data_IF_648277436496
#
_entry.id   IF_648277436496
#
_cell.length_a   1.000
_cell.length_b   1.000
_cell.length_c   1.000
_cell.angle_alpha   90.00
_cell.angle_beta   90.00
_cell.angle_gamma   90.00
#
_symmetry.space_group_name_H-M   'P 1'
#
loop_
_entity.id
_entity.type
_entity.pdbx_description
1 polymer ?
#
# COMPACT_ATOMS: atom_id res chain seq x y z
N UNK A 1 -2.70 -21.57 19.10
CA UNK A 1 -2.24 -20.21 20.16
C UNK A 1 -1.45 -19.06 19.35
N UNK A 2 -0.04 -20.20 18.32
CA UNK A 2 0.34 -19.44 17.68
C UNK A 2 -0.14 -19.43 16.03
N UNK A 3 -1.07 -19.48 15.72
CA UNK A 3 -1.67 -18.70 14.64
C UNK A 3 -2.43 -17.92 14.33
N UNK A 4 -3.32 -17.53 15.37
CA UNK A 4 -4.40 -16.88 15.74
C UNK A 4 -3.10 -15.11 16.01
N UNK A 5 -1.87 -15.73 16.47
CA UNK A 5 -0.87 -14.20 16.57
C UNK A 5 -0.51 -13.78 15.17
N UNK A 6 0.06 -15.16 14.41
CA UNK A 6 0.27 -14.82 13.72
C UNK A 6 -0.75 -14.29 12.40
N UNK A 7 -1.70 -14.65 12.39
CA UNK A 7 -2.82 -14.05 11.92
C UNK A 7 -2.83 -12.25 11.67
N UNK A 8 -2.71 -12.18 13.57
CA UNK A 8 -2.72 -10.52 13.60
C UNK A 8 -1.97 -9.82 13.20
N UNK A 9 -0.64 -10.70 13.24
CA UNK A 9 0.57 -9.96 12.53
C UNK A 9 0.62 -9.71 11.04
N UNK A 10 -0.14 -10.27 10.17
CA UNK A 10 -0.11 -10.62 8.66
C UNK A 10 -1.29 -9.30 8.46
N UNK A 11 -2.04 -9.26 9.00
CA UNK A 11 -3.23 -8.32 9.07
C UNK A 11 -2.59 -6.62 9.49
N UNK A 12 -1.83 -6.99 10.48
CA UNK A 12 -1.06 -5.63 10.64
C UNK A 12 -0.36 -5.26 10.14
N UNK A 13 0.80 -5.98 9.02
CA UNK A 13 0.87 -5.57 8.54
C UNK A 13 1.05 -5.38 6.83
N UNK A 14 0.22 -5.89 6.13
CA UNK A 14 -0.97 -5.60 5.71
C UNK A 14 -1.69 -4.56 5.61
N UNK A 15 -2.15 -3.71 6.91
CA UNK A 15 -2.28 -2.78 7.05
C UNK A 15 -1.63 -1.50 7.16
N UNK A 16 -0.69 -1.83 7.50
CA UNK A 16 0.56 -0.96 7.36
C UNK A 16 1.21 -0.44 6.31
N UNK A 17 1.62 -1.56 5.65
CA UNK A 17 1.84 -1.69 4.14
C UNK A 17 1.04 -0.85 2.95
N UNK A 18 -0.62 -1.35 3.06
CA UNK A 18 -0.98 -0.56 2.35
C UNK A 18 -0.87 0.95 2.67
N UNK A 19 -1.40 1.26 4.04
CA UNK A 19 -0.53 2.58 4.41
C UNK A 19 0.22 3.67 3.97
N UNK A 20 1.25 2.39 4.00
CA UNK A 20 2.62 3.46 3.96
C UNK A 20 2.67 3.60 2.23
N UNK A 21 1.94 2.43 1.18
CA UNK A 21 2.31 2.67 -0.26
C UNK A 21 1.11 4.00 -0.63
N UNK A 22 -0.17 4.63 0.18
CA UNK A 22 -1.49 5.06 -0.03
C UNK A 22 -2.62 4.43 -0.90
N UNK A 23 -2.35 3.24 -0.71
CA UNK A 23 -3.30 2.53 -1.96
C UNK A 23 -4.23 2.66 -1.66
N UNK A 24 -5.09 2.66 -3.35
CA UNK A 24 -6.90 3.62 -3.22
C UNK A 24 -7.44 2.53 -4.37
N UNK A 25 -6.56 1.79 -5.15
CA UNK A 25 -7.06 1.00 -6.23
C UNK A 25 -6.89 -0.58 -5.68
N UNK A 26 -8.04 -1.58 -5.91
CA UNK A 26 -7.56 -2.81 -6.20
C UNK A 26 -7.57 -3.33 -7.58
N UNK A 27 -6.44 -4.27 -7.74
CA UNK A 27 -6.29 -5.12 -9.01
C UNK A 27 -6.61 -6.02 -8.70
N UNK A 28 -7.67 -7.26 -9.50
CA UNK A 28 -7.26 -8.07 -9.27
C UNK A 28 -7.40 -8.87 -11.09
N UNK A 29 -6.42 -10.47 -10.71
CA UNK A 29 -5.90 -10.82 -11.94
C UNK A 29 -6.38 -12.15 -11.46
N UNK A 30 -7.09 -12.68 -13.23
CA UNK A 30 -7.63 -14.14 -12.87
C UNK A 30 -7.17 -14.53 -13.94
N UNK A 31 -7.04 -16.23 -13.89
CA UNK A 31 -6.59 -17.33 -14.91
C UNK A 31 -7.92 -17.80 -15.25
N UNK A 32 -7.73 -18.12 -16.67
CA UNK A 32 -9.18 -18.80 -17.50
C UNK A 32 -9.04 -20.20 -16.65
N UNK A 33 -7.85 -20.86 -16.65
CA UNK A 33 -7.24 -22.36 -16.57
C UNK A 33 -7.28 -22.33 -14.69
N UNK A 34 -7.99 -23.16 -14.29
CA UNK A 34 -8.01 -23.83 -12.90
C UNK A 34 -5.77 -23.53 -12.10
N UNK A 35 -6.00 -22.65 -12.03
CA UNK A 35 -3.99 -22.56 -11.19
C UNK A 35 -4.22 -22.57 -9.89
N UNK A 36 -3.73 -23.62 -9.60
CA UNK A 36 -3.42 -23.67 -8.02
C UNK A 36 -2.43 -23.94 -7.43
N UNK A 37 -1.54 -24.15 -8.38
CA UNK A 37 0.57 -23.27 -8.05
C UNK A 37 0.53 -22.29 -7.93
N UNK A 38 1.05 -22.32 -6.76
CA UNK A 38 1.25 -20.80 -5.84
C UNK A 38 2.40 -20.05 -6.47
N UNK A 39 3.87 -21.25 -7.00
CA UNK A 39 5.08 -20.75 -7.63
C UNK A 39 4.80 -20.06 -8.70
N UNK A 40 3.70 -20.77 -9.41
CA UNK A 40 3.55 -20.62 -10.90
C UNK A 40 3.10 -18.66 -10.97
N UNK A 41 2.14 -18.66 -9.93
CA UNK A 41 1.58 -17.04 -9.60
C UNK A 41 2.45 -16.24 -9.34
N UNK A 42 3.08 -16.43 -8.17
CA UNK A 42 4.43 -15.34 -7.62
C UNK A 42 5.33 -14.95 -9.02
N UNK A 43 6.03 -16.20 -9.71
CA UNK A 43 6.86 -15.79 -10.57
C UNK A 43 6.24 -14.96 -11.90
N UNK A 44 4.62 -15.04 -12.27
CA UNK A 44 3.86 -14.11 -13.20
C UNK A 44 3.37 -13.45 -12.85
N UNK A 45 3.73 -12.93 -11.44
CA UNK A 45 3.37 -11.31 -10.52
C UNK A 45 4.70 -10.61 -10.94
N UNK A 46 5.50 -10.85 -10.89
CA UNK A 46 7.41 -10.46 -10.72
C UNK A 46 7.24 -10.31 -12.58
N UNK A 47 7.01 -11.16 -13.28
CA UNK A 47 7.07 -10.59 -14.74
C UNK A 47 6.19 -9.83 -15.23
N UNK A 48 4.70 -9.45 -14.18
CA UNK A 48 3.87 -8.29 -14.56
C UNK A 48 4.87 -6.82 -14.01
N UNK A 49 4.85 -7.07 -13.14
CA UNK A 49 5.95 -5.53 -12.42
C UNK A 49 7.03 -5.87 -12.74
N UNK A 50 7.92 -6.60 -13.26
CA UNK A 50 8.86 -6.00 -14.38
C UNK A 50 8.19 -5.73 -15.93
N UNK A 51 7.13 -6.16 -16.67
CA UNK A 51 6.74 -5.56 -17.58
C UNK A 51 6.34 -4.08 -17.39
N UNK A 52 5.61 -4.16 -16.75
CA UNK A 52 5.17 -2.41 -15.97
C UNK A 52 6.27 -1.82 -15.78
N UNK A 53 7.27 -1.91 -15.62
CA UNK A 53 8.22 -1.37 -15.21
C UNK A 53 9.27 -0.66 -15.72
N UNK A 54 9.25 -1.86 -17.23
CA UNK A 54 10.17 -1.52 -18.60
C UNK A 54 9.22 -0.39 -19.34
N UNK A 55 7.91 -0.26 -18.80
CA UNK A 55 7.11 0.76 -19.93
C UNK A 55 6.79 2.14 -19.41
N UNK A 56 8.29 2.26 -18.12
CA UNK A 56 8.02 3.79 -17.44
C UNK A 56 6.73 3.23 -16.38
N UNK A 57 6.28 2.46 -15.40
CA UNK A 57 4.72 2.26 -14.54
C UNK A 57 5.70 1.85 -13.35
N UNK A 58 6.08 2.26 -12.93
CA UNK A 58 6.22 1.79 -11.30
C UNK A 58 5.01 1.59 -10.83
N UNK A 59 4.55 0.29 -10.36
CA UNK A 59 3.44 0.06 -9.54
C UNK A 59 3.62 -0.97 -7.99
N UNK A 60 3.90 -0.08 -7.04
CA UNK A 60 3.82 -0.42 -5.66
C UNK A 60 2.74 -1.13 -5.41
N UNK A 61 2.63 -2.42 -4.77
CA UNK A 61 1.62 -3.14 -4.59
C UNK A 61 1.94 -3.78 -2.82
N UNK A 62 0.63 -4.39 -2.62
CA UNK A 62 0.67 -5.37 -1.59
C UNK A 62 -0.42 -6.13 -2.04
N UNK A 63 -0.18 -7.57 -2.39
CA UNK A 63 -0.78 -8.58 -2.70
C UNK A 63 -1.28 -9.62 -1.95
N UNK A 64 -2.52 -10.48 -2.13
CA UNK A 64 -2.74 -11.76 -1.46
C UNK A 64 -3.61 -12.72 -2.36
N UNK A 65 -2.79 -13.98 -2.47
CA UNK A 65 -3.74 -14.68 -3.11
C UNK A 65 -4.89 -15.03 -2.33
N UNK A 66 -6.21 -15.38 -3.28
CA UNK A 66 -7.30 -15.55 -2.74
C UNK A 66 -7.46 -16.95 -3.58
N UNK A 67 -8.00 -18.15 -2.89
CA UNK A 67 -8.47 -19.57 -3.62
C UNK A 67 -10.20 -19.20 -4.45
N UNK A 68 -10.09 -19.58 -5.30
CA UNK A 68 -11.83 -19.19 -5.65
C UNK A 68 -12.13 -20.55 -5.33
N UNK A 69 -13.74 -20.46 -4.98
CA UNK A 69 -14.19 -21.60 -4.92
C UNK A 69 -13.98 -23.35 -5.67
N UNK A 70 -13.51 -22.89 -7.39
CA UNK A 70 -13.21 -23.82 -8.34
C UNK A 70 -11.50 -24.65 -7.58
N UNK A 71 -11.01 -23.92 -7.18
CA UNK A 71 -9.51 -24.01 -6.54
C UNK A 71 -8.65 -23.25 -6.65
N UNK A 72 -9.07 -22.53 -8.43
CA UNK A 72 -7.76 -21.59 -9.27
C UNK A 72 -7.34 -20.44 -7.93
N UNK A 73 -6.06 -19.99 -7.91
CA UNK A 73 -5.40 -18.95 -6.93
C UNK A 73 -6.12 -17.62 -7.68
N UNK A 74 -6.50 -16.63 -7.07
CA UNK A 74 -6.67 -15.09 -7.75
C UNK A 74 -5.77 -14.21 -6.87
N UNK A 75 -4.97 -13.51 -7.77
CA UNK A 75 -4.46 -12.38 -7.16
C UNK A 75 -5.24 -11.22 -6.74
N UNK A 76 -5.19 -10.87 -5.55
CA UNK A 76 -5.58 -9.02 -5.74
C UNK A 76 -4.71 -8.27 -4.79
N UNK A 77 -4.59 -7.16 -5.67
CA UNK A 77 -3.30 -6.23 -5.19
C UNK A 77 -4.02 -5.09 -4.88
N UNK A 78 -3.54 -4.39 -4.04
CA UNK A 78 -4.12 -3.09 -3.14
C UNK A 78 -2.63 -2.31 -4.19
N UNK A 79 -2.81 -1.08 -4.97
CA UNK A 79 -1.65 -0.25 -5.57
C UNK A 79 -2.44 1.41 -5.25
N UNK A 80 -1.33 1.78 -5.84
CA UNK A 80 -1.61 3.81 -5.46
C UNK A 80 -1.91 4.25 -7.10
N UNK A 81 -2.80 5.23 -7.40
CA UNK A 81 -3.22 6.25 -8.11
C UNK A 81 -3.74 5.10 -9.02
N UNK A 82 -3.93 5.82 -10.49
CA UNK A 82 -4.94 5.39 -11.73
C UNK A 82 -3.82 4.22 -12.36
N UNK A 83 -5.07 3.25 -12.76
CA UNK A 83 -4.36 2.01 -13.01
C UNK A 83 -4.64 2.21 -14.51
N UNK A 84 -3.75 2.12 -15.70
CA UNK A 84 -4.29 2.08 -17.10
C UNK A 84 -4.49 0.01 -17.56
N UNK A 85 -5.48 -0.29 -17.30
CA UNK A 85 -6.26 -1.59 -17.37
C UNK A 85 -6.18 -2.06 -18.26
N UNK A 86 -5.74 -1.34 -19.64
CA UNK A 86 -5.52 -1.61 -21.57
C UNK A 86 -4.03 -1.88 -21.46
N UNK A 87 -3.04 -1.53 -20.80
CA UNK A 87 -1.60 -1.47 -20.53
C UNK A 87 -1.66 -2.76 -19.18
N UNK A 88 -2.01 -3.17 -18.68
CA UNK A 88 -2.67 -4.35 -17.60
C UNK A 88 -2.50 -4.87 -18.28
N UNK A 89 -4.00 -5.06 -18.92
CA UNK A 89 -4.10 -6.48 -19.97
C UNK A 89 -3.37 -6.94 -21.06
N UNK A 90 -2.56 -5.71 -21.30
CA UNK A 90 -1.59 -5.85 -22.63
C UNK A 90 -0.48 -7.04 -22.15
N UNK A 91 0.19 -6.92 -20.84
CA UNK A 91 1.25 -6.89 -20.32
C UNK A 91 0.69 -8.60 -19.53
N UNK A 92 -0.46 -8.44 -19.01
CA UNK A 92 -1.04 -9.84 -18.18
C UNK A 92 -1.02 -10.75 -19.60
N UNK A 93 -1.43 -10.58 -20.36
CA UNK A 93 -2.06 -11.73 -21.59
C UNK A 93 -1.11 -11.55 -22.33
N UNK A 94 0.41 -11.14 -22.21
CA UNK A 94 1.51 -11.61 -22.62
C UNK A 94 2.48 -12.85 -21.61
N UNK A 95 1.76 -12.93 -20.80
CA UNK A 95 2.06 -13.75 -19.34
C UNK A 95 1.65 -15.00 -19.53
N UNK A 96 -0.02 -14.65 -19.90
CA UNK A 96 -0.49 -16.07 -19.10
C UNK A 96 -1.36 -16.84 -20.62
N UNK A 97 -0.95 -15.63 -21.55
CA UNK A 97 -1.69 -15.97 -23.25
C UNK A 97 -3.04 -15.33 -23.31
N UNK A 98 -2.60 -15.15 -24.60
CA UNK A 98 -3.95 -14.12 -25.01
C UNK A 98 -5.40 -14.65 -24.88
N UNK A 99 -6.26 -13.86 -24.00
CA UNK A 99 -7.98 -14.58 -23.72
C UNK A 99 -7.59 -15.44 -22.01
N UNK A 100 -6.67 -15.95 -22.01
CA UNK A 100 -6.19 -17.02 -20.81
C UNK A 100 -6.01 -16.61 -19.43
N UNK A 101 -6.37 -14.83 -19.19
CA UNK A 101 -6.76 -14.29 -18.20
C UNK A 101 -7.46 -12.97 -18.12
N UNK A 102 -7.59 -12.56 -17.22
CA UNK A 102 -8.51 -11.11 -17.14
C UNK A 102 -7.80 -10.21 -15.84
N UNK A 103 -7.72 -8.90 -15.93
CA UNK A 103 -7.53 -7.95 -15.19
C UNK A 103 -8.84 -6.87 -15.37
N UNK A 104 -9.40 -6.67 -13.56
CA UNK A 104 -10.29 -6.06 -13.18
C UNK A 104 -9.27 -4.86 -12.39
N UNK A 105 -9.35 -3.73 -12.59
CA UNK A 105 -9.60 -2.43 -11.50
C UNK A 105 -10.72 -2.29 -11.01
N UNK A 106 -10.36 -1.64 -9.68
CA UNK A 106 -11.57 -0.86 -9.16
C UNK A 106 -10.79 0.16 -8.02
N UNK A 107 -11.51 1.39 -8.71
CA UNK A 107 -10.86 2.59 -8.36
C UNK A 107 -11.22 3.08 -6.95
N UNK A 108 -10.97 4.32 -6.37
CA UNK A 108 -11.56 4.49 -5.20
C UNK A 108 -13.25 5.01 -5.34
N UNK A 109 -14.10 4.89 -4.38
CA UNK A 109 -15.21 5.20 -4.08
C UNK A 109 -15.15 6.22 -3.24
N UNK A 110 -15.88 7.10 -3.22
CA UNK A 110 -16.63 8.24 -1.97
C UNK A 110 -16.72 7.22 -0.18
N UNK A 111 -15.98 7.68 0.06
CA UNK A 111 -15.37 7.16 1.65
C UNK A 111 -14.31 5.64 0.96
N UNK A 112 -13.84 5.49 0.36
CA UNK A 112 -12.72 4.17 0.10
C UNK A 112 -11.24 5.19 1.22
N UNK A 113 -10.45 4.44 1.59
CA UNK A 113 -9.57 4.26 2.23
C UNK A 113 -8.68 3.03 2.01
N UNK A 114 -7.10 3.44 2.48
CA UNK A 114 -6.31 2.36 2.51
C UNK A 114 -7.09 1.45 3.29
N UNK A 115 -6.82 1.71 4.73
CA UNK A 115 -7.47 1.23 5.66
C UNK A 115 -8.42 -0.06 5.19
N UNK A 116 -10.16 0.64 4.53
CA UNK A 116 -10.79 -0.15 4.19
C UNK A 116 -10.55 -1.48 3.14
N UNK A 117 -8.92 -1.20 1.99
CA UNK A 117 -8.37 -1.87 1.19
C UNK A 117 -8.03 -2.80 2.04
N UNK A 118 -7.19 -2.51 2.88
CA UNK A 118 -6.39 -3.24 3.49
C UNK A 118 -7.45 -4.20 4.74
N UNK A 119 -8.34 -4.26 5.21
CA UNK A 119 -9.65 -5.02 6.12
C UNK A 119 -9.99 -5.69 4.63
N UNK A 120 -10.15 -5.18 3.43
CA UNK A 120 -10.85 -6.10 2.49
C UNK A 120 -9.85 -7.46 1.91
N UNK A 121 -8.26 -7.07 1.52
CA UNK A 121 -6.90 -7.72 1.48
C UNK A 121 -7.22 -8.86 2.75
N UNK A 122 -7.01 -8.83 4.50
CA UNK A 122 -7.24 -8.81 5.05
C UNK A 122 -8.59 -10.32 5.55
N UNK A 123 -9.56 -10.61 4.92
CA UNK A 123 -10.77 -11.05 4.42
C UNK A 123 -10.06 -12.03 3.62
N UNK A 124 -9.07 -11.93 2.89
CA UNK A 124 -8.84 -13.18 1.83
C UNK A 124 -7.89 -14.24 2.68
N UNK A 125 -6.67 -13.83 3.28
CA UNK A 125 -6.19 -14.29 4.48
C UNK A 125 -6.73 -15.61 5.54
N UNK A 126 -7.86 -15.20 5.98
CA UNK A 126 -9.05 -15.52 6.58
C UNK A 126 -9.83 -16.92 5.98
N UNK A 127 -10.13 -16.41 4.61
CA UNK A 127 -10.64 -17.42 3.74
C UNK A 127 -9.87 -18.58 3.78
N UNK A 128 -8.60 -18.00 3.01
CA UNK A 128 -7.62 -19.40 3.07
C UNK A 128 -7.08 -20.62 4.08
N UNK A 129 -7.40 -20.06 5.06
CA UNK A 129 -6.85 -20.62 6.66
C UNK A 129 -7.95 -21.43 6.86
N UNK A 130 -9.56 -21.26 6.65
CA UNK A 130 -10.69 -22.35 7.23
C UNK A 130 -10.48 -23.76 6.02
N UNK A 131 -10.09 -23.19 4.75
CA UNK A 131 -10.11 -24.72 3.76
C UNK A 131 -8.79 -25.38 3.87
N UNK A 132 -7.71 -25.08 4.02
CA UNK A 132 -6.86 -25.90 4.46
C UNK A 132 -5.23 -25.52 5.43
N UNK A 133 -5.26 -26.00 6.85
CA UNK A 133 -3.98 -26.45 7.72
C UNK A 133 -2.91 -26.28 6.49
N UNK A 134 -1.89 -25.07 6.79
CA UNK A 134 -0.76 -24.85 5.67
C UNK A 134 0.28 -25.67 6.22
N UNK A 135 1.27 -26.15 5.36
CA UNK A 135 2.78 -26.38 5.27
C UNK A 135 3.61 -25.07 6.02
N UNK A 136 4.58 -25.20 7.23
CA UNK A 136 4.89 -24.47 8.25
C UNK A 136 5.90 -23.47 7.14
N UNK A 137 5.71 -22.08 6.43
CA UNK A 137 6.35 -21.29 5.98
C UNK A 137 5.83 -20.53 5.26
N UNK A 138 4.88 -20.66 4.70
CA UNK A 138 3.90 -20.29 3.66
C UNK A 138 4.09 -18.58 4.27
N UNK A 139 4.48 -17.85 3.12
CA UNK A 139 3.98 -16.15 3.46
C UNK A 139 1.95 -15.49 2.90
N UNK A 140 1.69 -15.51 4.08
CA UNK A 140 0.14 -14.73 3.76
C UNK A 140 0.03 -13.37 2.69
N UNK A 141 0.93 -13.38 2.72
CA UNK A 141 1.21 -11.92 1.68
C UNK A 141 1.96 -11.37 0.66
N UNK A 142 2.21 -10.54 -0.10
CA UNK A 142 3.24 -10.59 -0.61
C UNK A 142 2.94 -8.78 -1.04
N UNK A 143 4.82 -8.18 -1.67
CA UNK A 143 4.52 -6.63 -1.87
C UNK A 143 5.86 -6.61 -2.58
N UNK A 144 5.23 -5.24 -3.63
CA UNK A 144 6.73 -4.96 -4.11
C UNK A 144 7.60 -4.85 -3.28
N UNK A 145 9.17 -4.86 -3.76
CA UNK A 145 10.39 -4.51 -3.12
C UNK A 145 10.28 -3.03 -2.82
N UNK A 146 10.94 -2.69 -1.77
CA UNK A 146 10.90 -1.33 -1.76
C UNK A 146 10.04 -0.81 -0.49
N UNK A 147 9.38 -1.68 -0.17
CA UNK A 147 8.00 -1.01 0.89
C UNK A 147 8.62 -0.93 2.04
N UNK A 148 9.35 0.55 2.57
CA UNK A 148 9.98 0.48 3.97
C UNK A 148 8.64 1.16 4.94
N UNK A 149 8.04 0.15 5.48
CA UNK A 149 7.01 0.74 6.47
C UNK A 149 8.00 1.36 7.70
N UNK A 150 7.02 2.52 7.78
CA UNK A 150 8.03 3.16 9.22
C UNK A 150 7.20 1.90 10.36
N UNK A 151 8.85 1.77 10.97
CA UNK A 151 9.30 1.35 12.02
C UNK A 151 8.75 1.98 13.64
N UNK A 152 8.56 3.05 13.84
CA UNK A 152 8.50 3.91 14.93
C UNK A 152 7.29 4.24 14.89
N UNK A 153 6.75 4.05 16.63
CA UNK A 153 5.35 4.32 16.64
C UNK A 153 5.52 5.49 17.92
N UNK A 154 4.90 6.89 18.07
CA UNK A 154 4.49 7.75 18.55
C UNK A 154 3.01 7.91 19.05
N UNK A 155 2.81 7.24 20.30
CA UNK A 155 1.25 7.77 21.11
C UNK A 155 1.55 9.32 21.72
N UNK A 156 0.50 10.09 20.97
CA UNK A 156 -0.18 11.37 21.32
C UNK A 156 -1.42 10.97 22.67
N UNK A 157 -1.10 11.42 24.28
CA UNK A 157 -2.02 11.26 24.60
C UNK A 157 -2.93 12.73 24.63
N UNK A 158 -4.18 12.87 23.85
CA UNK A 158 -4.81 14.18 24.03
C UNK A 158 -5.84 14.28 24.87
N UNK A 159 -5.45 15.57 25.53
CA UNK A 159 -6.69 16.43 26.21
C UNK A 159 -8.12 16.28 25.47
N UNK A 160 -9.20 15.68 26.07
CA UNK A 160 -10.67 15.50 25.52
C UNK A 160 -11.18 17.16 25.59
N UNK A 161 -10.36 18.20 26.16
CA UNK A 161 -10.79 19.29 25.22
C UNK A 161 -10.20 20.39 24.78
N UNK A 162 -8.96 19.39 24.06
CA UNK A 162 -8.98 20.39 22.67
C UNK A 162 -9.66 20.51 21.55
N UNK A 163 -9.77 21.81 21.44
CA UNK A 163 -10.23 22.15 20.21
C UNK A 163 -9.22 22.44 19.36
N UNK A 164 -9.48 21.69 17.95
CA UNK A 164 -8.19 21.89 17.05
C UNK A 164 -7.39 20.75 16.88
N UNK A 165 -7.39 19.38 17.83
CA UNK A 165 -6.67 18.39 17.70
C UNK A 165 -5.83 17.62 16.44
N UNK A 166 -6.60 17.84 15.47
CA UNK A 166 -6.49 17.61 13.91
C UNK A 166 -5.38 18.09 13.59
N UNK A 167 -5.59 19.98 13.70
CA UNK A 167 -4.01 20.69 13.11
C UNK A 167 -3.00 20.51 13.97
N UNK A 168 -3.21 20.74 15.68
CA UNK A 168 -2.26 20.23 16.58
C UNK A 168 -1.73 19.02 16.15
N UNK A 169 -2.19 17.82 16.03
CA UNK A 169 -1.73 16.73 15.76
C UNK A 169 -0.81 16.83 14.54
N UNK A 170 -1.40 17.06 13.16
CA UNK A 170 -0.84 17.22 12.32
C UNK A 170 0.49 18.12 12.52
N UNK A 171 0.23 19.57 12.84
CA UNK A 171 1.95 20.26 13.55
C UNK A 171 2.56 19.84 13.97
N UNK A 172 2.70 18.75 14.93
CA UNK A 172 3.23 17.88 15.90
C UNK A 172 3.79 17.22 15.24
N UNK A 173 3.42 16.12 14.47
CA UNK A 173 4.20 15.64 13.47
C UNK A 173 4.87 15.87 12.20
N UNK A 174 4.18 16.51 11.79
CA UNK A 174 4.96 17.15 11.02
C UNK A 174 6.39 18.33 11.33
N UNK A 175 6.50 18.76 12.42
CA UNK A 175 7.55 19.69 13.00
C UNK A 175 8.58 18.44 13.45
N UNK A 176 8.17 17.51 14.13
CA UNK A 176 8.77 15.82 14.39
C UNK A 176 9.65 15.83 13.48
N UNK A 177 9.16 15.09 12.23
CA UNK A 177 9.46 14.73 11.00
C UNK A 177 10.52 15.58 9.96
N UNK A 178 9.91 16.54 10.07
CA UNK A 178 11.49 17.78 9.44
C UNK A 178 12.28 18.14 10.61
N UNK A 179 12.27 17.99 11.76
CA UNK A 179 13.21 17.62 12.68
C UNK A 179 14.94 16.69 12.72
N UNK A 180 14.02 15.41 11.93
CA UNK A 180 14.44 14.35 11.80
C UNK A 180 15.55 14.05 10.54
N UNK A 181 14.37 14.20 9.34
CA UNK A 181 15.03 14.58 8.13
C UNK A 181 15.51 15.00 7.46
N UNK A 182 15.30 16.79 8.36
CA UNK A 182 16.16 17.88 7.69
C UNK A 182 15.50 18.63 6.91
N UNK A 183 15.21 19.82 6.94
CA UNK A 183 14.90 20.99 6.16
C UNK A 183 14.30 20.51 4.40
N UNK A 184 15.45 19.49 4.08
CA UNK A 184 15.41 19.01 2.39
C UNK A 184 14.54 17.61 2.37
N UNK A 185 13.61 17.02 2.88
CA UNK A 185 12.93 16.27 3.01
C UNK A 185 11.46 16.00 1.80
N UNK A 186 11.02 15.62 1.57
CA UNK A 186 9.57 15.55 0.77
C UNK A 186 8.54 14.72 1.83
N UNK A 187 8.00 15.16 2.60
CA UNK A 187 7.03 14.85 3.42
C UNK A 187 5.75 14.29 2.53
N UNK A 188 5.71 13.03 2.53
CA UNK A 188 4.47 12.35 2.05
C UNK A 188 3.59 12.17 3.18
N UNK A 189 1.74 12.26 2.94
CA UNK A 189 1.31 12.32 4.49
C UNK A 189 -0.31 11.76 4.03
N UNK A 190 -0.97 10.68 4.49
CA UNK A 190 -2.48 10.57 4.44
C UNK A 190 -3.60 10.99 5.78
N UNK A 191 -4.13 11.63 5.78
CA UNK A 191 -4.90 12.00 7.35
C UNK A 191 -6.29 11.22 6.78
N UNK A 192 -6.78 10.45 8.05
CA UNK A 192 -7.91 9.72 7.57
C UNK A 192 -9.09 10.58 8.21
N UNK A 193 -10.63 10.39 7.71
CA UNK A 193 -11.76 10.71 8.10
C UNK A 193 -11.63 11.72 9.68
N UNK A 194 -11.80 13.51 9.57
CA UNK A 194 -11.38 14.25 10.97
C UNK A 194 -10.19 14.32 11.27
N UNK A 195 -9.14 13.73 10.68
CA UNK A 195 -7.91 13.92 10.85
C UNK A 195 -7.43 13.06 12.30
N UNK A 196 -8.77 12.63 12.51
CA UNK A 196 -8.07 11.73 14.36
C UNK A 196 -6.83 10.99 14.35
N UNK A 197 -6.66 10.03 12.86
CA UNK A 197 -5.60 9.14 12.54
C UNK A 197 -5.17 9.51 11.21
N UNK A 198 -3.53 9.60 11.27
CA UNK A 198 -2.80 9.42 9.65
C UNK A 198 -1.52 8.64 9.85
N UNK A 199 -1.17 9.08 8.82
CA UNK A 199 0.59 8.99 8.52
C UNK A 199 0.99 10.07 8.28
N UNK A 200 2.48 9.67 8.41
CA UNK A 200 3.21 10.66 7.66
C UNK A 200 4.89 10.16 7.13
N UNK A 201 5.53 10.37 6.00
CA UNK A 201 6.61 9.77 5.86
C UNK A 201 7.68 10.32 4.83
N UNK A 202 8.58 10.84 5.86
CA UNK A 202 9.87 11.45 5.03
C UNK A 202 10.96 10.95 4.31
N UNK A 203 10.82 11.22 2.91
CA UNK A 203 12.55 10.98 2.43
C UNK A 203 13.15 11.92 1.83
N UNK A 204 14.80 11.55 1.91
CA UNK A 204 15.66 12.62 1.33
C UNK A 204 14.98 12.73 -0.19
N UNK A 205 14.87 13.64 -0.79
CA UNK A 205 14.87 13.96 -2.17
C UNK A 205 16.20 14.58 -3.11
N UNK A 206 16.82 13.63 -3.58
CA UNK A 206 18.28 13.95 -4.08
C UNK A 206 17.46 15.15 -5.18
N UNK A 207 16.91 15.57 -5.78
CA UNK A 207 16.67 16.47 -6.61
C UNK A 207 16.77 17.79 -6.09
N UNK A 208 16.13 18.19 -5.17
CA UNK A 208 16.74 19.86 -4.89
C UNK A 208 18.19 19.73 -4.32
N UNK A 209 18.70 20.33 -4.76
CA UNK A 209 20.41 21.06 -4.79
C UNK A 209 20.13 22.43 -4.28
N UNK A 210 21.12 22.62 -3.28
CA UNK A 210 21.39 23.80 -2.67
C UNK A 210 22.07 24.55 -3.53
N UNK A 211 21.88 26.37 -3.65
CA UNK A 211 22.79 27.22 -3.71
C UNK A 211 23.20 28.01 -2.52
N UNK A 212 24.56 27.96 -1.92
CA UNK A 212 24.99 28.50 -1.00
C UNK A 212 24.38 30.18 -1.04
N UNK A 213 23.77 30.45 -0.10
CA UNK A 213 23.39 31.55 -0.33
C UNK A 213 22.53 31.60 1.17
N UNK A 214 22.47 32.51 2.24
CA UNK A 214 21.80 32.96 3.44
C UNK A 214 20.55 32.69 2.95
N UNK A 215 19.69 31.79 4.11
CA UNK A 215 17.99 31.79 4.03
C UNK A 215 17.55 33.06 3.91
N UNK A 216 17.09 33.53 2.82
CA UNK A 216 15.46 34.43 2.62
C UNK A 216 14.58 34.24 3.43
N UNK A 217 14.15 34.99 4.58
CA UNK A 217 13.26 34.70 5.08
C UNK A 217 11.91 34.65 4.60
N UNK A 218 11.40 33.61 4.63
CA UNK A 218 9.61 33.33 4.15
C UNK A 218 9.00 34.31 4.52
N UNK A 219 8.24 35.12 3.58
CA UNK A 219 7.49 36.10 4.31
C UNK A 219 6.05 35.71 4.36
N UNK A 220 5.80 35.94 6.08
CA UNK A 220 4.42 35.45 6.42
C UNK A 220 3.70 36.38 5.97
N UNK A 221 2.63 36.31 4.84
CA UNK A 221 1.47 36.75 4.30
C UNK A 221 0.60 37.04 5.69
N UNK A 222 -0.16 37.88 5.77
CA UNK A 222 -0.87 38.78 7.46
C UNK A 222 -2.34 37.78 6.68
N UNK A 223 -2.49 36.74 7.56
CA UNK A 223 -4.19 36.53 8.05
C UNK A 223 -5.19 37.56 7.42
N UNK A 224 -5.71 37.90 6.14
CA UNK A 224 -6.80 38.06 5.91
C UNK A 224 -8.48 37.26 6.77
#
# INVERSE_FOLDING_TARGET
>A
MNEARARGRAKGTIRKKCLTIGADHLVTLTYRANVEDRERVLHDLERLRRALSRSGCSMPYVAVLERQQRGALHPHLAVKGFQDVRLLRRCWYKIVGNGQGQVNVRGPRPGSSPVKLARYLSKYISKDLENMPREFEEHRYFCSLGVKVPTEKHEFVLDRRAKDVERKMYQIIRQEALRRVGVCCRLTEWMGGSGTYGWLAGFEDGSIQWVTGKPEPVPIAPSS
#
